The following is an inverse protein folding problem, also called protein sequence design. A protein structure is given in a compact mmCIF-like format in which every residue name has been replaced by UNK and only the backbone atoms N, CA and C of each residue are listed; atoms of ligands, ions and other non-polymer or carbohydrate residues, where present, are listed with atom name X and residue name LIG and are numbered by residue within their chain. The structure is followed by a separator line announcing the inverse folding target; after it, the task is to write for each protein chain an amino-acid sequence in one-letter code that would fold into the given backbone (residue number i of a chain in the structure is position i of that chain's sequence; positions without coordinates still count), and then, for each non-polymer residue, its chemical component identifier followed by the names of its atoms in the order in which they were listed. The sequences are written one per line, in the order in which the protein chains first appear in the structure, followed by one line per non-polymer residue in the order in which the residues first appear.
data_IF_216998514221
#
_entry.id   IF_216998514221
#
_cell.length_a   1.000
_cell.length_b   1.000
_cell.length_c   1.000
_cell.angle_alpha   90.00
_cell.angle_beta   90.00
_cell.angle_gamma   90.00
#
_symmetry.space_group_name_H-M   'P 1'
#
loop_
_entity.id
_entity.type
_entity.pdbx_description
1 polymer ?
#
# COMPACT_ATOMS: atom_id res chain seq x y z
N UNK A 1 -2.45 -24.20 17.15
CA UNK A 1 -2.96 -23.42 15.97
C UNK A 1 -2.51 -22.82 14.74
N UNK A 2 -3.56 -23.92 13.97
CA UNK A 2 -2.50 -23.19 12.57
C UNK A 2 -2.79 -21.77 12.45
N UNK A 3 -1.53 -20.98 11.85
CA UNK A 3 -1.26 -19.80 10.85
C UNK A 3 -2.34 -19.39 10.33
N UNK A 4 -3.16 -18.30 10.21
CA UNK A 4 -4.15 -17.88 9.29
C UNK A 4 -3.34 -18.23 7.81
N UNK A 5 -4.05 -18.08 6.92
CA UNK A 5 -3.92 -18.11 5.73
C UNK A 5 -4.31 -16.61 5.40
N UNK A 6 -4.06 -15.77 5.02
CA UNK A 6 -3.85 -13.95 4.76
C UNK A 6 -4.30 -14.44 3.20
N UNK A 7 -5.50 -15.00 3.12
CA UNK A 7 -6.26 -15.37 1.28
C UNK A 7 -7.09 -14.31 1.58
N UNK A 8 -7.84 -13.87 0.57
CA UNK A 8 -9.05 -13.46 0.24
C UNK A 8 -10.06 -13.32 0.76
N UNK A 9 -10.33 -14.40 1.49
CA UNK A 9 -11.61 -14.88 2.43
C UNK A 9 -11.33 -14.15 4.03
N UNK A 10 -9.52 -14.75 3.82
CA UNK A 10 -9.33 -14.24 5.38
C UNK A 10 -9.68 -12.40 5.54
N UNK A 11 -9.36 -11.55 4.41
CA UNK A 11 -9.23 -10.21 4.04
C UNK A 11 -10.64 -9.86 4.17
N UNK A 12 -11.57 -10.50 3.37
CA UNK A 12 -13.21 -10.18 3.23
C UNK A 12 -13.56 -10.24 4.27
N UNK A 13 -13.28 -11.26 4.98
CA UNK A 13 -13.94 -11.46 6.33
C UNK A 13 -13.78 -10.16 7.46
N UNK A 14 -12.52 -10.23 7.65
CA UNK A 14 -12.31 -8.90 8.26
C UNK A 14 -12.44 -7.94 8.09
N UNK A 15 -12.29 -7.24 6.76
CA UNK A 15 -12.94 -5.91 6.81
C UNK A 15 -14.52 -5.89 7.21
N UNK A 16 -15.07 -6.97 6.63
CA UNK A 16 -16.41 -6.63 6.59
C UNK A 16 -17.01 -6.89 7.92
N UNK A 17 -16.24 -7.25 9.00
CA UNK A 17 -16.13 -7.54 10.45
C UNK A 17 -15.79 -5.75 10.86
N UNK A 18 -15.04 -5.68 10.85
CA UNK A 18 -14.26 -4.46 11.20
C UNK A 18 -15.23 -3.35 10.56
N UNK A 19 -15.91 -3.12 9.56
CA UNK A 19 -16.59 -2.06 8.78
C UNK A 19 -17.86 -2.16 9.76
N UNK A 20 -18.50 -3.38 10.17
CA UNK A 20 -19.62 -3.34 11.04
C UNK A 20 -19.70 -3.29 12.05
N UNK A 21 -18.82 -3.00 13.01
CA UNK A 21 -18.42 -2.00 14.14
C UNK A 21 -19.14 -0.97 14.06
N UNK A 22 -19.75 0.03 14.97
CA UNK A 22 -20.37 1.36 14.71
C UNK A 22 -18.96 2.04 15.79
N UNK A 23 -17.88 1.66 15.42
CA UNK A 23 -17.03 2.30 15.47
C UNK A 23 -16.28 3.59 14.65
N UNK A 24 -16.66 4.74 14.88
CA UNK A 24 -16.13 5.70 13.92
C UNK A 24 -14.53 5.73 14.06
N UNK A 25 -13.84 4.57 14.29
CA UNK A 25 -12.59 4.93 14.33
C UNK A 25 -12.12 4.36 13.08
N UNK A 26 -12.30 3.31 11.87
CA UNK A 26 -11.92 3.46 10.48
C UNK A 26 -12.47 4.50 10.01
N UNK A 27 -13.33 5.04 9.86
CA UNK A 27 -13.66 6.38 9.17
C UNK A 27 -12.86 7.44 9.37
N UNK A 28 -12.36 7.93 10.40
CA UNK A 28 -11.41 8.63 11.19
C UNK A 28 -10.49 8.43 11.22
N UNK A 29 -9.47 7.23 10.58
CA UNK A 29 -8.39 6.92 10.28
C UNK A 29 -7.48 7.05 9.62
N UNK A 30 -6.09 7.99 9.96
CA UNK A 30 -5.52 8.95 9.27
C UNK A 30 -4.87 8.31 8.14
N UNK A 31 -4.47 8.67 7.17
CA UNK A 31 -3.82 8.26 6.01
C UNK A 31 -2.31 8.02 6.65
N UNK A 32 -2.07 7.21 6.32
CA UNK A 32 -0.68 6.08 6.45
C UNK A 32 0.37 6.98 7.02
N UNK A 33 1.38 7.09 8.06
CA UNK A 33 2.18 8.24 8.25
C UNK A 33 3.25 8.35 7.23
N UNK A 34 3.72 7.18 7.01
CA UNK A 34 4.65 6.52 5.57
C UNK A 34 4.47 7.52 4.27
N UNK A 35 3.61 6.99 3.97
CA UNK A 35 2.45 7.58 2.48
C UNK A 35 2.83 9.03 2.43
N UNK A 36 2.48 9.72 3.34
CA UNK A 36 1.73 11.08 3.57
C UNK A 36 3.44 11.77 3.76
N UNK A 37 4.37 11.44 4.36
CA UNK A 37 5.91 12.04 4.76
C UNK A 37 6.58 11.91 3.20
N UNK A 38 6.57 10.65 2.68
CA UNK A 38 7.31 9.94 1.23
C UNK A 38 6.70 10.55 0.16
N UNK A 39 5.26 11.12 0.14
CA UNK A 39 5.20 11.55 -1.15
C UNK A 39 4.30 13.19 -1.24
N UNK A 40 4.34 13.91 0.07
CA UNK A 40 3.79 15.20 -0.06
C UNK A 40 4.96 16.21 -0.88
N UNK A 41 5.82 15.94 -1.04
CA UNK A 41 6.49 16.92 -2.11
C UNK A 41 6.86 16.43 -3.31
N UNK A 42 6.13 14.97 -3.80
CA UNK A 42 6.10 15.09 -5.16
C UNK A 42 4.92 15.73 -5.85
N UNK A 43 5.09 15.66 -7.24
CA UNK A 43 4.27 16.62 -8.09
C UNK A 43 3.11 15.72 -8.23
N UNK A 44 1.74 16.12 -7.83
CA UNK A 44 0.38 15.25 -8.13
C UNK A 44 1.03 14.78 -9.46
N UNK A 45 -0.12 13.86 -10.11
CA UNK A 45 -0.12 13.27 -11.32
C UNK A 45 -1.01 12.00 -11.04
N UNK A 46 -0.56 10.89 -12.09
CA UNK A 46 -1.40 9.64 -11.86
C UNK A 46 -1.03 8.65 -10.67
N UNK A 47 -1.72 8.35 -9.58
CA UNK A 47 -1.41 7.45 -8.51
C UNK A 47 -2.08 6.01 -8.30
N UNK A 48 -1.33 5.11 -8.57
CA UNK A 48 -1.64 3.83 -8.00
C UNK A 48 -1.71 3.77 -6.58
N UNK A 49 -2.72 3.61 -5.83
CA UNK A 49 -3.30 2.80 -4.87
C UNK A 49 -3.06 0.66 -4.42
N UNK A 50 -2.21 0.17 -4.65
CA UNK A 50 -2.27 -1.06 -4.69
C UNK A 50 -2.08 -1.89 -3.24
N UNK A 51 -3.26 -2.54 -2.77
CA UNK A 51 -4.10 -2.47 -1.90
C UNK A 51 -4.31 -1.65 -1.09
N UNK A 52 -5.29 -0.92 -1.15
CA UNK A 52 -5.75 0.23 -0.86
C UNK A 52 -6.53 0.34 0.60
N UNK A 53 -7.20 -1.17 0.36
CA UNK A 53 -8.24 -1.37 2.03
C UNK A 53 -9.35 -0.10 1.76
N UNK A 54 -9.30 0.49 2.66
CA UNK A 54 -10.88 1.50 3.10
C UNK A 54 -10.77 2.14 2.58
N UNK A 55 -9.66 2.88 1.80
CA UNK A 55 -8.88 3.77 1.10
C UNK A 55 -8.59 5.13 1.52
N UNK A 56 -8.36 5.20 3.13
CA UNK A 56 -7.72 6.34 3.29
C UNK A 56 -6.19 7.02 3.11
N UNK A 57 -5.64 5.88 2.20
CA UNK A 57 -4.46 6.29 1.30
C UNK A 57 -4.81 7.32 -0.10
N UNK A 58 -5.95 6.76 -0.62
CA UNK A 58 -6.30 7.32 -1.88
C UNK A 58 -7.38 8.13 -1.63
N UNK A 59 -8.22 8.57 -1.16
CA UNK A 59 -8.33 10.01 -0.61
C UNK A 59 -7.91 11.01 -0.04
N UNK A 60 -6.46 10.61 0.81
CA UNK A 60 -5.63 11.42 0.76
C UNK A 60 -4.66 11.95 -0.16
N UNK A 61 -4.59 10.83 -1.26
CA UNK A 61 -4.19 11.31 -2.51
C UNK A 61 -4.89 12.12 -3.04
N UNK A 62 -5.93 11.94 -3.51
CA UNK A 62 -6.99 12.60 -4.41
C UNK A 62 -7.29 14.03 -3.68
N UNK A 63 -7.24 14.10 -2.12
CA UNK A 63 -7.56 15.58 -2.00
C UNK A 63 -6.37 16.37 -2.01
N UNK A 64 -5.26 15.69 -2.29
CA UNK A 64 -4.29 16.52 -2.64
C UNK A 64 -3.74 16.78 -4.09
N UNK A 65 -4.70 16.44 -4.67
CA UNK A 65 -4.77 16.59 -6.32
C UNK A 65 -4.20 15.39 -7.59
N UNK A 66 -3.72 13.84 -7.05
CA UNK A 66 -3.99 13.06 -7.55
C UNK A 66 -4.92 12.67 -8.07
N UNK A 67 -4.75 12.20 -9.34
CA UNK A 67 -5.96 11.04 -9.72
C UNK A 67 -5.22 9.72 -9.41
N UNK A 68 -6.35 8.88 -8.89
CA UNK A 68 -5.80 7.80 -8.05
C UNK A 68 -6.62 6.66 -8.89
N UNK A 69 -6.22 5.15 -8.89
CA UNK A 69 -6.55 4.15 -9.07
C UNK A 69 -6.42 3.34 -8.01
N UNK A 70 -7.36 2.74 -6.89
CA UNK A 70 -7.15 2.20 -5.87
C UNK A 70 -8.03 1.02 -6.04
N UNK A 71 -7.15 -0.07 -5.82
CA UNK A 71 -7.17 -1.57 -5.92
C UNK A 71 -7.11 -2.47 -4.72
N UNK A 72 -8.03 -2.73 -4.74
CA UNK A 72 -8.10 -3.94 -3.79
C UNK A 72 -8.74 -5.51 -3.88
N UNK A 73 -8.88 -6.45 -3.46
CA UNK A 73 -9.68 -7.81 -3.49
C UNK A 73 -11.08 -7.55 -2.61
N UNK A 74 -11.13 -6.84 -1.65
CA UNK A 74 -11.96 -6.65 -0.73
C UNK A 74 -13.34 -5.36 -1.34
N UNK A 75 -14.19 -6.17 -1.98
CA UNK A 75 -15.69 -5.42 -2.33
C UNK A 75 -16.02 -4.28 -1.04
N UNK A 76 -15.98 -5.36 0.37
CA UNK A 76 -16.75 -4.28 1.26
C UNK A 76 -15.33 -3.25 1.79
N UNK A 77 -13.81 -3.45 1.41
CA UNK A 77 -13.32 -1.86 1.43
C UNK A 77 -13.33 -1.35 0.60
N UNK A 78 -13.53 -1.47 -0.54
CA UNK A 78 -13.72 -0.46 -1.65
C UNK A 78 -14.99 -0.24 -1.74
N UNK A 79 -16.44 -0.76 -0.72
CA UNK A 79 -17.77 0.19 -0.78
C UNK A 79 -17.63 0.89 0.31
N UNK A 80 -17.18 0.45 1.14
CA UNK A 80 -16.80 1.63 2.43
C UNK A 80 -15.70 3.18 1.71
N UNK A 81 -14.62 2.69 1.05
CA UNK A 81 -13.72 4.05 0.74
C UNK A 81 -14.60 4.71 -0.15
N UNK A 82 -15.21 4.05 -1.25
CA UNK A 82 -16.41 5.29 -2.21
C UNK A 82 -17.09 5.98 -1.83
N UNK A 83 -18.10 5.78 -0.17
CA UNK A 83 -18.64 6.78 0.42
C UNK A 83 -17.77 7.16 1.33
N UNK A 84 -16.56 6.95 1.67
CA UNK A 84 -15.97 8.57 2.12
C UNK A 84 -15.55 9.28 1.28
N UNK A 85 -15.58 8.93 -0.04
CA UNK A 85 -15.15 9.56 -1.27
C UNK A 85 -15.88 10.73 -1.58
N UNK A 86 -17.37 10.25 -1.79
CA UNK A 86 -18.44 11.12 -1.77
C UNK A 86 -18.84 11.93 -0.74
N UNK A 87 -17.94 11.62 0.46
CA UNK A 87 -18.58 12.10 1.54
C UNK A 87 -17.81 13.01 1.84
N UNK A 88 -16.35 13.05 0.99
CA UNK A 88 -15.44 14.17 0.83
C UNK A 88 -15.65 15.60 0.06
N UNK A 89 -16.57 14.82 -1.15
CA UNK A 89 -17.34 15.86 -1.69
C UNK A 89 -16.89 15.22 -3.61
N UNK A 90 -17.72 15.60 -4.39
CA UNK A 90 -18.36 15.42 -5.64
C UNK A 90 -16.42 15.08 -6.56
N UNK A 91 -16.37 16.32 -6.21
CA UNK A 91 -14.40 16.50 -6.92
C UNK A 91 -13.56 15.50 -6.68
N UNK A 92 -13.55 15.62 -5.21
CA UNK A 92 -12.47 13.92 -4.37
C UNK A 92 -12.97 12.58 -4.90
N UNK A 93 -14.01 12.61 -5.01
CA UNK A 93 -14.76 11.35 -5.39
C UNK A 93 -14.33 10.70 -7.07
N UNK A 94 -14.85 11.87 -7.93
CA UNK A 94 -13.95 11.56 -9.42
C UNK A 94 -12.64 11.52 -9.45
N UNK A 95 -11.62 11.78 -8.90
CA UNK A 95 -10.56 11.43 -9.24
C UNK A 95 -10.27 10.29 -8.52
N UNK A 96 -11.18 9.40 -8.01
CA UNK A 96 -10.78 7.74 -7.67
C UNK A 96 -11.45 7.21 -8.20
N UNK A 97 -10.63 6.59 -9.16
CA UNK A 97 -11.23 5.01 -9.98
C UNK A 97 -10.55 3.99 -8.92
N UNK A 98 -11.68 3.06 -8.70
CA UNK A 98 -11.85 1.99 -7.69
C UNK A 98 -11.93 0.69 -8.49
N UNK A 99 -10.80 -0.28 -7.86
CA UNK A 99 -11.39 -1.99 -9.21
C UNK A 99 -10.54 -2.76 -8.02
N UNK A 100 -11.78 -3.15 -8.09
CA UNK A 100 -11.75 -5.28 -7.09
C UNK A 100 -11.08 -5.47 -8.41
N UNK A 101 -9.81 -6.21 -7.67
CA UNK A 101 -8.68 -6.93 -8.54
C UNK A 101 -7.87 -7.49 -7.27
N UNK A 102 -7.32 -8.68 -7.02
CA UNK A 102 -6.33 -9.51 -6.24
C UNK A 102 -5.03 -9.26 -7.18
N UNK A 103 -4.14 -8.55 -6.14
CA UNK A 103 -2.52 -8.15 -6.56
C UNK A 103 -2.15 -9.37 -7.38
N UNK A 104 -2.12 -10.46 -6.60
CA UNK A 104 -1.39 -12.18 -6.57
C UNK A 104 -1.60 -12.15 -8.60
N UNK A 105 -2.67 -12.00 -9.35
CA UNK A 105 -2.66 -11.94 -10.53
C UNK A 105 -3.17 -10.95 -11.38
N UNK A 106 -3.52 -10.11 -10.73
CA UNK A 106 -3.71 -8.39 -12.08
C UNK A 106 -2.54 -7.86 -12.48
N UNK A 107 -2.34 -7.45 -13.01
CA UNK A 107 -1.18 -6.99 -14.29
C UNK A 107 -2.01 -5.41 -14.28
N UNK A 108 -1.45 -4.57 -13.54
CA UNK A 108 -1.52 -2.61 -14.07
C UNK A 108 -1.10 -2.70 -15.67
N UNK A 109 -1.39 -1.00 -15.67
CA UNK A 109 -1.39 -0.67 -17.42
C UNK A 109 0.17 -0.45 -16.75
N UNK A 110 1.41 -1.08 -17.80
CA UNK A 110 2.70 -0.42 -17.68
C UNK A 110 3.19 1.13 -18.00
N UNK A 111 4.57 1.13 -17.16
CA UNK A 111 4.70 2.94 -17.83
C UNK A 111 3.33 3.98 -17.80
N UNK A 112 2.51 3.76 -16.64
CA UNK A 112 1.11 4.42 -16.59
C UNK A 112 1.18 5.65 -15.78
N UNK A 113 1.86 5.12 -14.05
CA UNK A 113 1.72 5.46 -13.00
C UNK A 113 3.08 6.52 -12.31
N UNK A 114 2.49 8.09 -12.14
CA UNK A 114 3.47 8.91 -11.64
C UNK A 114 4.24 8.55 -10.36
N UNK A 115 3.15 7.69 -9.92
CA UNK A 115 3.44 7.02 -8.05
C UNK A 115 2.26 5.92 -8.10
N UNK A 116 3.45 4.55 -7.53
CA UNK A 116 2.52 3.61 -7.64
C UNK A 116 2.95 3.10 -5.72
N UNK A 117 1.91 3.05 -4.95
CA UNK A 117 1.99 3.14 -3.54
C UNK A 117 1.31 1.70 -2.82
N UNK A 118 2.54 0.88 -2.39
CA UNK A 118 1.69 -0.63 -1.93
C UNK A 118 2.18 -0.55 -0.54
N UNK A 119 1.32 -0.77 0.40
CA UNK A 119 1.26 -0.38 1.82
C UNK A 119 0.58 -1.75 2.71
N UNK A 120 1.58 -2.54 3.15
CA UNK A 120 1.62 -3.66 4.12
C UNK A 120 0.68 -4.17 3.49
N UNK A 121 0.69 -4.91 2.26
CA UNK A 121 0.11 -5.70 1.80
C UNK A 121 0.32 -7.35 1.98
N UNK A 122 -0.19 -8.24 1.92
CA UNK A 122 -0.21 -9.60 1.83
C UNK A 122 -0.82 -10.22 0.40
N UNK A 123 0.54 -11.37 -0.07
CA UNK A 123 0.10 -11.62 -1.24
C UNK A 123 0.24 -13.44 -0.94
N UNK A 124 -0.67 -14.42 -1.65
CA UNK A 124 -0.59 -15.53 -2.02
C UNK A 124 0.17 -15.77 -3.05
N UNK A 125 1.49 -15.95 -2.72
CA UNK A 125 2.79 -16.30 -3.62
C UNK A 125 4.00 -15.16 -3.16
N UNK A 126 4.60 -14.92 -4.25
CA UNK A 126 6.01 -14.25 -4.34
C UNK A 126 5.52 -12.92 -4.15
N UNK A 127 6.16 -12.24 -3.14
CA UNK A 127 6.24 -11.22 -2.55
C UNK A 127 6.85 -9.95 -3.74
N UNK A 128 8.27 -10.97 -4.19
CA UNK A 128 9.21 -10.53 -5.32
C UNK A 128 8.42 -10.10 -6.61
N UNK A 129 7.49 -10.58 -6.88
CA UNK A 129 6.94 -11.41 -8.03
C UNK A 129 5.80 -9.94 -8.17
N UNK A 130 5.15 -9.97 -7.26
CA UNK A 130 4.38 -9.31 -7.04
C UNK A 130 4.71 -7.56 -7.25
N UNK A 131 6.07 -7.26 -6.47
CA UNK A 131 7.12 -5.82 -6.14
C UNK A 131 7.28 -5.98 -7.93
N UNK A 132 7.46 -6.89 -9.05
CA UNK A 132 8.51 -6.58 -10.00
C UNK A 132 6.97 -6.14 -10.61
N UNK A 133 5.59 -6.85 -10.46
CA UNK A 133 4.68 -6.21 -11.68
C UNK A 133 3.77 -5.04 -11.48
N UNK A 134 4.04 -4.59 -9.72
CA UNK A 134 3.15 -3.04 -9.69
C UNK A 134 4.82 -2.61 -10.29
N UNK A 135 5.59 -2.60 -9.92
CA UNK A 135 7.33 -1.69 -10.46
C UNK A 135 6.50 -1.42 -11.68
N UNK A 136 6.82 -2.03 -12.86
CA UNK A 136 6.66 -2.26 -14.42
C UNK A 136 5.19 -0.80 -14.24
N UNK A 137 4.28 -0.62 -13.41
CA UNK A 137 3.46 0.10 -14.06
C UNK A 137 3.50 1.96 -13.62
N UNK A 138 4.77 1.58 -13.33
CA UNK A 138 5.96 2.72 -12.72
C UNK A 138 6.11 3.83 -13.76
N UNK A 139 5.94 4.95 -14.17
CA UNK A 139 6.11 5.54 -15.40
C UNK A 139 7.67 5.90 -15.25
N UNK A 140 8.25 6.07 -16.34
CA UNK A 140 9.52 6.52 -16.42
C UNK A 140 10.11 8.28 -15.83
N UNK A 141 10.55 8.43 -14.60
CA UNK A 141 10.85 9.38 -13.80
C UNK A 141 9.64 9.23 -12.29
N UNK A 142 8.81 8.75 -12.71
CA UNK A 142 8.03 7.90 -11.71
C UNK A 142 8.12 7.32 -9.86
N UNK A 143 7.78 7.29 -9.03
CA UNK A 143 7.88 6.76 -7.50
C UNK A 143 7.26 5.46 -7.53
N UNK A 144 7.98 4.57 -7.01
CA UNK A 144 7.30 3.28 -6.40
C UNK A 144 7.63 3.28 -4.91
N UNK A 145 6.66 3.10 -3.95
CA UNK A 145 7.07 3.45 -2.57
C UNK A 145 6.21 2.23 -2.22
N UNK A 146 6.77 1.73 -1.37
CA UNK A 146 6.32 -0.08 -0.52
C UNK A 146 6.56 0.37 0.70
N UNK A 147 6.11 -0.12 1.81
CA UNK A 147 5.81 -0.24 3.54
C UNK A 147 5.46 -2.05 3.42
N UNK A 148 6.10 -2.13 4.68
CA UNK A 148 6.03 -3.59 5.07
C UNK A 148 5.57 -3.78 6.40
N UNK A 149 5.69 -4.26 7.10
CA UNK A 149 5.86 -4.86 8.70
C UNK A 149 6.92 -5.97 8.92
N UNK A 150 8.05 -5.53 9.51
CA UNK A 150 9.12 -6.46 9.96
C UNK A 150 8.48 -7.18 10.91
N UNK A 151 9.12 -9.42 10.62
CA UNK A 151 7.89 -10.23 11.56
C UNK A 151 9.50 -9.83 12.87
N UNK A 152 10.32 -9.46 12.15
CA UNK A 152 11.48 -9.11 13.53
C UNK A 152 12.15 -7.84 13.64
N UNK A 153 12.24 -7.51 14.73
CA UNK A 153 13.07 -6.15 14.99
C UNK A 153 14.88 -6.54 14.87
N UNK A 154 15.07 -5.72 13.58
CA UNK A 154 16.75 -5.67 13.23
C UNK A 154 17.34 -5.06 14.25
N UNK A 155 17.08 -4.66 14.81
CA UNK A 155 18.25 -4.04 15.78
C UNK A 155 18.42 -4.45 16.76
N UNK A 156 17.21 -5.51 17.94
CA UNK A 156 17.23 -6.13 19.20
C UNK A 156 16.92 -8.07 18.66
N UNK A 157 16.45 -8.18 17.41
CA UNK A 157 16.44 -9.17 16.90
C UNK A 157 14.97 -10.01 17.90
N UNK A 158 14.23 -9.35 18.11
CA UNK A 158 13.00 -9.88 18.87
C UNK A 158 11.75 -9.60 18.20
N UNK A 159 10.88 -10.74 18.40
CA UNK A 159 9.72 -11.13 17.50
C UNK A 159 8.73 -10.05 17.81
N UNK A 160 8.06 -8.95 16.49
CA UNK A 160 7.04 -8.10 16.49
C UNK A 160 6.02 -8.58 16.44
N UNK A 161 4.80 -7.96 16.54
CA UNK A 161 3.65 -8.24 16.30
C UNK A 161 3.03 -8.69 14.60
N UNK A 162 4.04 -8.86 13.99
CA UNK A 162 4.04 -9.04 12.73
C UNK A 162 4.56 -10.28 12.37
N UNK A 163 4.83 -11.45 13.34
CA UNK A 163 6.05 -12.61 13.62
C UNK A 163 4.67 -13.29 12.57
N UNK A 164 5.54 -14.02 11.95
CA UNK A 164 5.31 -15.14 11.35
C UNK A 164 4.28 -14.35 9.55
N UNK A 165 4.45 -12.68 9.58
CA UNK A 165 3.58 -12.55 8.41
C UNK A 165 4.84 -12.69 7.02
N UNK A 166 4.88 -12.23 5.95
CA UNK A 166 5.21 -12.28 5.24
C UNK A 166 4.55 -11.13 4.33
N UNK A 167 5.55 -9.97 4.05
CA UNK A 167 5.37 -8.68 3.24
C UNK A 167 6.56 -8.11 2.72
N UNK A 168 6.66 -6.94 1.83
CA UNK A 168 7.93 -6.25 1.45
C UNK A 168 8.78 -5.96 3.01
N UNK A 169 9.92 -6.63 2.31
CA UNK A 169 11.42 -5.86 3.22
C UNK A 169 12.35 -5.41 2.41
N UNK A 170 13.28 -4.51 2.98
CA UNK A 170 14.55 -3.84 1.92
C UNK A 170 15.16 -4.77 1.17
N UNK A 171 15.37 -6.16 1.44
CA UNK A 171 16.31 -7.23 0.87
C UNK A 171 15.48 -7.65 -0.61
N UNK A 172 13.99 -8.13 -0.09
CA UNK A 172 13.10 -8.60 -1.51
C UNK A 172 12.88 -7.54 -2.39
N UNK A 173 12.77 -6.07 -1.77
CA UNK A 173 12.73 -4.80 -2.86
C UNK A 173 14.03 -4.33 -3.47
N UNK A 174 14.77 -4.47 -3.13
CA UNK A 174 16.58 -4.40 -3.32
C UNK A 174 16.49 -5.71 -4.88
N UNK A 175 16.29 -6.79 -4.28
CA UNK A 175 15.84 -8.06 -5.23
C UNK A 175 15.28 -8.10 -6.38
N UNK A 176 14.04 -7.70 -5.78
CA UNK A 176 12.67 -7.56 -7.29
C UNK A 176 13.33 -6.16 -7.92
N UNK A 177 14.06 -5.39 -7.97
CA UNK A 177 14.55 -3.53 -8.75
C UNK A 177 15.94 -3.89 -9.28
N UNK A 178 16.22 -4.05 -10.55
CA UNK A 178 16.79 -3.66 -10.97
C UNK A 178 17.67 -2.15 -11.13
N UNK A 179 18.90 -2.55 -10.13
CA UNK A 179 20.03 -1.32 -10.35
C UNK A 179 19.84 -0.23 -11.53
N UNK A 180 20.16 -1.06 -12.59
CA UNK A 180 20.12 0.08 -14.20
C UNK A 180 18.62 0.77 -13.99
N UNK A 181 17.75 0.31 -13.86
CA UNK A 181 16.56 1.12 -14.00
C UNK A 181 16.13 1.39 -12.74
N UNK A 182 16.41 1.50 -11.60
CA UNK A 182 15.84 2.04 -10.47
C UNK A 182 16.52 2.41 -9.54
N UNK A 183 16.64 4.05 -9.15
CA UNK A 183 17.25 4.58 -7.42
C UNK A 183 16.66 4.59 -6.38
N UNK A 184 17.27 4.17 -5.33
CA UNK A 184 16.95 3.70 -4.00
C UNK A 184 17.10 4.76 -3.59
N UNK A 185 15.91 5.77 -2.85
CA UNK A 185 16.04 7.13 -2.70
C UNK A 185 15.85 6.95 -1.10
N UNK A 186 14.75 5.88 -0.27
CA UNK A 186 14.91 5.55 1.11
C UNK A 186 15.02 3.82 0.80
N UNK A 187 15.79 3.39 1.60
CA UNK A 187 15.41 2.11 2.12
C UNK A 187 15.91 1.14 3.00
N UNK A 188 15.21 1.54 4.13
CA UNK A 188 15.63 1.70 5.68
C UNK A 188 14.24 0.82 6.57
N UNK A 189 14.55 0.67 7.58
CA UNK A 189 13.99 -0.08 8.71
C UNK A 189 13.34 1.29 9.68
N UNK A 190 12.08 1.24 9.63
CA UNK A 190 11.71 2.89 11.10
C UNK A 190 10.75 1.94 11.93
N UNK A 191 11.17 2.64 13.16
CA UNK A 191 9.93 2.19 14.25
C UNK A 191 9.01 2.53 13.97
N UNK A 192 7.78 2.27 14.22
CA UNK A 192 6.53 2.42 13.93
C UNK A 192 5.90 3.52 15.06
N UNK A 193 5.65 4.78 14.22
CA UNK A 193 5.22 5.96 15.55
C UNK A 193 3.80 6.26 16.16
N UNK A 194 2.68 4.85 15.66
CA UNK A 194 1.51 4.98 16.05
C UNK A 194 1.34 4.08 17.15
N UNK A 195 2.02 2.95 17.24
CA UNK A 195 1.43 1.83 18.31
C UNK A 195 2.45 1.61 19.45
N UNK A 196 3.52 2.35 19.65
CA UNK A 196 4.68 1.83 20.04
C UNK A 196 5.46 0.02 20.16
N UNK A 197 5.08 -0.59 19.26
CA UNK A 197 5.68 -1.86 19.01
C UNK A 197 5.78 -2.18 17.68
N UNK A 198 6.81 -2.19 17.09
CA UNK A 198 7.05 -2.69 15.70
C UNK A 198 8.02 -1.82 14.65
N UNK A 199 8.34 -2.45 13.99
CA UNK A 199 9.77 -1.89 12.86
C UNK A 199 8.67 -2.01 11.03
N UNK A 200 8.83 -1.04 10.67
CA UNK A 200 8.32 -1.52 9.28
C UNK A 200 9.57 -1.07 7.85
N UNK A 201 9.35 -1.96 7.15
CA UNK A 201 10.39 -1.46 6.14
C UNK A 201 9.72 -0.33 5.34
N UNK A 202 10.35 0.53 5.25
CA UNK A 202 10.08 1.71 3.99
C UNK A 202 11.02 1.72 2.90
N UNK A 203 10.53 1.55 1.34
CA UNK A 203 11.46 1.47 0.74
C UNK A 203 10.42 2.60 -0.51
N UNK A 204 11.34 4.01 -0.81
CA UNK A 204 10.99 4.82 -1.88
C UNK A 204 12.20 4.86 -3.03
N UNK A 205 11.77 4.16 -4.63
CA UNK A 205 12.56 4.18 -5.35
C UNK A 205 11.88 4.91 -6.91
N UNK A 206 12.78 5.64 -7.20
CA UNK A 206 12.47 6.02 -8.56
C UNK A 206 13.25 5.48 -9.71
N UNK A 207 11.64 5.29 -10.50
CA UNK A 207 12.49 4.98 -11.85
C UNK A 207 13.35 5.77 -12.63
N UNK A 208 13.98 5.50 -13.14
CA UNK A 208 15.48 5.75 -14.33
C UNK A 208 14.33 6.47 -15.04
N UNK A 209 15.02 7.71 -15.96
CA UNK A 209 14.19 7.87 -17.68
C UNK A 209 14.86 6.46 -18.48
#
# INVERSE_FOLDING_TARGET
MTKPTYDRDFWEQLWTQTLSEPSDHISRRPPNLHLTSEVKHLRPGRALDAGCGHGSGALWLATHGWEVTAVDFSEAALAHGRSLAEAAGADIAERIHWVEADLATWTPQPDHYDLVACLYVHVAGSVEAMVQRIAAAVAPGGTLLLVGHRPVDPATGAATPAAGQVQVSTDTATAALDPARWAFVVAEDRPRAAAGTGVDAVIRARRLP
#
